data_IF_192417589482
#
_entry.id   IF_192417589482
#
_cell.length_a   1.000
_cell.length_b   1.000
_cell.length_c   1.000
_cell.angle_alpha   90.00
_cell.angle_beta   90.00
_cell.angle_gamma   90.00
#
_symmetry.space_group_name_H-M   'P 1'
#
loop_
_entity.id
_entity.type
_entity.pdbx_description
1 polymer ?
#
# COMPACT_ATOMS: atom_id res chain seq x y z
N UNK A 1 -9.97 10.77 1.86
CA UNK A 1 -7.93 11.44 1.82
C UNK A 1 -7.64 9.98 2.10
N UNK A 2 -6.67 9.11 1.56
CA UNK A 2 -5.71 7.98 1.41
C UNK A 2 -4.78 8.51 2.57
N UNK A 3 -4.74 8.06 3.85
CA UNK A 3 -3.29 8.30 4.83
C UNK A 3 -2.10 7.71 4.48
N UNK A 4 -1.04 8.60 4.30
CA UNK A 4 0.19 8.07 4.14
C UNK A 4 0.56 7.05 5.11
N UNK A 5 -0.07 5.55 5.22
CA UNK A 5 0.33 4.77 6.32
C UNK A 5 1.80 4.19 5.95
N UNK A 6 2.09 3.68 6.62
CA UNK A 6 3.71 2.60 6.46
C UNK A 6 4.86 3.29 5.99
N UNK A 7 4.98 4.89 6.96
CA UNK A 7 6.26 5.93 6.27
C UNK A 7 5.75 6.07 5.19
N UNK A 8 4.98 6.36 4.36
CA UNK A 8 4.70 6.68 2.79
C UNK A 8 4.79 8.16 2.78
N UNK A 9 4.51 8.97 4.02
CA UNK A 9 4.86 10.33 4.01
C UNK A 9 6.46 10.87 4.12
N UNK A 10 7.33 9.93 4.48
CA UNK A 10 8.57 10.06 4.79
C UNK A 10 9.14 10.19 3.38
N UNK A 11 8.78 9.16 2.42
CA UNK A 11 9.09 8.61 1.06
C UNK A 11 8.69 10.34 0.30
N UNK A 12 7.56 10.34 0.27
CA UNK A 12 7.08 11.50 -0.53
C UNK A 12 7.63 13.61 0.06
N UNK A 13 7.57 12.81 0.96
CA UNK A 13 8.63 13.92 1.71
C UNK A 13 9.90 14.38 0.85
N UNK A 14 10.97 13.10 0.58
CA UNK A 14 12.21 13.32 0.23
C UNK A 14 11.86 13.14 -1.14
N UNK A 15 11.01 12.46 -1.85
CA UNK A 15 10.57 13.32 -3.55
C UNK A 15 10.12 14.15 -3.58
N UNK A 16 9.35 14.90 -3.01
CA UNK A 16 9.00 16.43 -3.41
C UNK A 16 10.25 17.10 -2.93
N UNK A 17 11.36 17.21 -1.62
CA UNK A 17 12.34 18.09 -1.64
C UNK A 17 13.49 17.96 -1.99
N UNK A 18 13.47 16.73 -3.03
CA UNK A 18 15.38 16.11 -3.19
C UNK A 18 14.95 16.04 -4.52
N UNK A 19 14.13 15.35 -5.27
CA UNK A 19 13.68 14.72 -6.65
C UNK A 19 12.89 15.51 -7.93
N UNK A 20 11.75 15.97 -7.01
CA UNK A 20 10.90 16.90 -7.85
C UNK A 20 11.21 17.70 -8.33
N UNK A 21 12.61 18.74 -7.71
CA UNK A 21 13.03 19.79 -8.39
C UNK A 21 13.85 19.14 -9.62
N UNK A 22 14.37 18.62 -9.77
CA UNK A 22 15.41 17.72 -10.65
C UNK A 22 14.49 18.09 -11.98
N UNK A 23 13.39 17.87 -12.25
CA UNK A 23 12.15 18.58 -13.39
C UNK A 23 12.27 19.63 -14.17
N UNK A 24 12.85 20.55 -13.55
CA UNK A 24 13.01 22.12 -14.39
C UNK A 24 11.54 22.61 -13.99
N UNK A 25 10.69 22.74 -13.57
CA UNK A 25 9.34 23.23 -13.10
C UNK A 25 9.34 23.65 -11.47
N UNK A 26 8.12 23.68 -11.44
CA UNK A 26 7.53 24.26 -9.44
C UNK A 26 6.78 23.71 -9.33
N UNK A 27 6.96 22.55 -8.45
CA UNK A 27 5.85 21.63 -7.52
C UNK A 27 4.51 22.68 -6.65
N UNK A 28 4.85 23.93 -6.49
CA UNK A 28 3.86 24.88 -5.72
C UNK A 28 2.92 25.51 -7.07
N UNK A 29 2.93 25.34 -8.21
CA UNK A 29 2.28 25.95 -8.98
C UNK A 29 0.78 25.47 -9.41
N UNK A 30 0.05 25.59 -9.44
CA UNK A 30 -1.63 24.71 -9.46
C UNK A 30 -1.30 24.23 -10.87
N UNK A 31 -1.85 22.81 -10.28
CA UNK A 31 -2.12 21.67 -11.24
C UNK A 31 -0.74 20.98 -11.71
N UNK A 32 0.26 21.65 -11.41
CA UNK A 32 2.02 20.69 -11.21
C UNK A 32 1.86 19.32 -11.16
N UNK A 33 1.82 18.37 -11.55
CA UNK A 33 1.90 16.82 -10.97
C UNK A 33 2.74 16.15 -10.04
N UNK A 34 1.65 15.78 -8.91
CA UNK A 34 2.77 15.49 -8.00
C UNK A 34 3.99 14.23 -8.50
N UNK A 35 4.13 13.45 -9.87
CA UNK A 35 4.92 12.63 -10.18
C UNK A 35 5.24 13.61 -11.76
N UNK A 36 5.95 13.91 -12.25
CA UNK A 36 5.98 14.75 -13.45
C UNK A 36 7.04 13.49 -14.28
N UNK A 37 7.02 13.71 -15.32
CA UNK A 37 7.52 13.50 -16.70
C UNK A 37 8.78 13.97 -17.12
N UNK A 38 9.74 13.16 -17.47
CA UNK A 38 10.80 14.28 -18.35
C UNK A 38 10.35 14.47 -19.50
N UNK A 39 9.22 14.20 -20.41
CA UNK A 39 8.58 14.75 -21.03
C UNK A 39 7.93 15.89 -20.61
N UNK A 40 8.06 17.16 -21.76
CA UNK A 40 7.48 18.41 -21.03
C UNK A 40 5.80 18.41 -22.14
N UNK A 41 5.18 19.36 -21.72
CA UNK A 41 4.26 20.36 -22.68
C UNK A 41 5.26 21.48 -23.44
N UNK A 42 4.57 21.55 -24.19
CA UNK A 42 4.95 22.75 -25.88
C UNK A 42 5.15 24.42 -24.82
N UNK A 43 4.61 24.12 -23.40
CA UNK A 43 4.78 25.61 -22.73
C UNK A 43 5.70 25.30 -21.67
N UNK A 44 6.48 23.97 -21.73
CA UNK A 44 7.79 23.53 -20.91
C UNK A 44 7.45 22.99 -19.67
N UNK A 45 5.94 23.15 -18.84
CA UNK A 45 5.82 22.52 -17.98
C UNK A 45 5.42 20.80 -18.17
N UNK A 46 5.94 20.98 -17.01
CA UNK A 46 6.05 19.01 -16.24
C UNK A 46 4.29 18.48 -16.91
N UNK A 47 4.72 17.34 -17.89
CA UNK A 47 3.74 16.42 -17.62
C UNK A 47 3.36 15.44 -16.77
N UNK A 48 2.29 14.82 -16.24
CA UNK A 48 2.29 13.80 -15.15
C UNK A 48 2.69 12.35 -16.02
N UNK A 49 3.49 11.57 -15.41
CA UNK A 49 3.95 10.70 -15.93
C UNK A 49 2.81 9.26 -16.35
N UNK A 50 3.50 8.82 -17.61
CA UNK A 50 2.57 7.68 -17.64
C UNK A 50 2.61 6.78 -17.22
N UNK A 51 1.29 5.43 -17.08
CA UNK A 51 0.86 4.44 -16.53
C UNK A 51 2.18 3.35 -17.10
N UNK A 52 2.78 3.72 -18.50
CA UNK A 52 3.47 2.39 -18.47
C UNK A 52 5.04 2.83 -18.09
N UNK A 53 5.43 3.83 -17.93
CA UNK A 53 6.47 4.21 -17.53
C UNK A 53 6.45 3.94 -16.03
N UNK A 54 5.66 4.13 -15.44
CA UNK A 54 5.62 4.07 -13.90
C UNK A 54 5.40 2.00 -13.78
N UNK A 55 5.02 1.09 -14.71
CA UNK A 55 5.16 -0.06 -14.75
C UNK A 55 6.38 -0.58 -15.57
N UNK A 56 6.89 0.39 -15.86
CA UNK A 56 8.34 0.19 -16.68
C UNK A 56 9.30 -0.14 -15.20
N UNK A 57 9.60 1.30 -14.74
CA UNK A 57 10.27 1.87 -13.45
C UNK A 57 9.92 1.34 -12.41
N UNK A 58 9.31 0.20 -11.52
CA UNK A 58 8.87 -0.76 -11.21
C UNK A 58 9.39 -1.77 -11.45
N UNK A 59 9.08 -2.53 -13.03
CA UNK A 59 9.85 -3.87 -13.33
C UNK A 59 11.50 -3.42 -12.99
N UNK A 60 12.12 -2.26 -13.75
CA UNK A 60 13.56 -2.19 -13.13
C UNK A 60 13.84 -2.20 -11.65
N UNK A 61 13.48 -1.32 -11.14
CA UNK A 61 13.72 -1.10 -9.87
C UNK A 61 13.67 -2.65 -8.75
N UNK A 62 12.28 -3.93 -9.09
CA UNK A 62 11.82 -5.17 -9.22
C UNK A 62 13.30 -5.58 -9.12
N UNK A 63 13.55 -5.77 -10.47
CA UNK A 63 14.54 -6.60 -10.55
C UNK A 63 16.03 -6.37 -10.23
N UNK A 64 16.46 -5.37 -9.66
CA UNK A 64 17.17 -4.35 -9.10
C UNK A 64 17.30 -4.66 -7.54
N UNK A 65 16.43 -4.58 -7.09
CA UNK A 65 16.26 -4.78 -5.15
C UNK A 65 15.50 -6.02 -5.01
N UNK A 66 14.53 -6.99 -5.77
CA UNK A 66 13.43 -7.95 -5.42
C UNK A 66 14.27 -9.14 -5.93
N UNK A 67 14.95 -9.84 -6.15
CA UNK A 67 15.72 -10.77 -7.05
C UNK A 67 14.17 -11.86 -7.27
N UNK A 68 14.40 -12.51 -8.24
CA UNK A 68 13.00 -13.08 -8.08
C UNK A 68 11.66 -12.80 -7.94
N UNK A 69 11.88 -11.36 -8.31
CA UNK A 69 9.82 -10.35 -8.02
C UNK A 69 9.93 -9.75 -9.67
N UNK A 70 11.13 -9.38 -10.27
CA UNK A 70 11.22 -8.73 -11.65
C UNK A 70 10.08 -8.63 -12.32
N UNK A 71 9.83 -9.96 -12.78
CA UNK A 71 8.61 -10.46 -13.90
C UNK A 71 7.34 -10.87 -13.06
N UNK A 72 7.11 -10.48 -11.97
CA UNK A 72 5.58 -10.97 -11.06
C UNK A 72 5.20 -10.13 -10.35
N UNK A 73 6.20 -8.87 -9.94
CA UNK A 73 5.87 -7.71 -9.15
C UNK A 73 5.14 -6.04 -9.72
N UNK A 74 3.70 -6.33 -9.78
CA UNK A 74 2.97 -5.49 -10.59
C UNK A 74 2.21 -4.77 -9.62
N UNK A 75 1.44 -3.23 -10.05
CA UNK A 75 0.76 -2.36 -9.14
C UNK A 75 -0.21 -3.30 -8.23
N UNK A 76 -1.30 -4.14 -9.68
CA UNK A 76 -2.16 -4.96 -8.37
C UNK A 76 -1.07 -5.85 -7.40
N UNK A 77 -0.45 -6.58 -7.78
CA UNK A 77 0.40 -7.20 -6.53
C UNK A 77 0.52 -6.41 -5.69
N UNK A 78 1.28 -5.30 -5.68
CA UNK A 78 1.45 -4.17 -4.63
C UNK A 78 0.38 -4.09 -4.07
N UNK A 79 -1.02 -3.79 -4.56
CA UNK A 79 -2.47 -3.35 -3.94
C UNK A 79 -2.54 -4.65 -3.14
N UNK A 80 -2.42 -5.61 -3.48
CA UNK A 80 -2.70 -7.26 -3.21
C UNK A 80 -2.28 -7.19 -1.68
N UNK A 81 -0.92 -7.09 -1.68
CA UNK A 81 0.31 -7.08 -0.63
C UNK A 81 0.01 -6.20 0.40
N UNK A 82 -0.08 -4.64 0.53
CA UNK A 82 -1.08 -3.44 0.69
C UNK A 82 -2.20 -4.18 1.87
N UNK A 83 -3.09 -4.35 0.91
CA UNK A 83 -4.23 -4.46 2.17
C UNK A 83 -4.44 -5.84 2.80
N UNK A 84 -3.51 -6.99 1.69
CA UNK A 84 -3.61 -7.82 3.12
C UNK A 84 -2.62 -7.66 4.43
N UNK A 85 -1.70 -6.52 4.25
CA UNK A 85 -0.81 -6.71 5.34
C UNK A 85 -1.53 -5.49 6.36
N UNK A 86 -2.41 -4.91 6.06
CA UNK A 86 -3.10 -3.71 7.00
C UNK A 86 -4.17 -4.62 7.35
N UNK A 87 -4.82 -5.70 7.18
CA UNK A 87 -5.58 -6.79 7.38
C UNK A 87 -5.51 -7.56 8.60
N UNK A 88 -3.72 -7.88 8.53
CA UNK A 88 -3.03 -8.46 9.28
C UNK A 88 -2.54 -7.60 10.25
N UNK A 89 -2.64 -6.62 9.93
CA UNK A 89 -2.03 -5.66 11.62
C UNK A 89 -3.45 -4.84 12.39
N UNK A 90 -4.63 -6.00 12.12
CA UNK A 90 -5.50 -5.33 12.35
C UNK A 90 -6.57 -4.16 12.29
N UNK A 91 -6.21 -4.01 10.89
CA UNK A 91 -7.22 -2.87 10.19
C UNK A 91 -8.24 -3.31 9.61
N UNK A 92 -9.71 -3.19 10.14
CA UNK A 92 -10.72 -3.26 9.63
C UNK A 92 -10.90 -3.83 8.43
N UNK A 93 -12.02 -4.55 7.39
CA UNK A 93 -12.17 -4.68 5.80
C UNK A 93 -12.75 -3.17 5.78
N UNK A 94 -13.90 -2.55 6.00
CA UNK A 94 -14.73 -1.66 5.91
C UNK A 94 -13.39 -0.34 5.59
N UNK A 95 -12.28 -0.25 6.80
CA UNK A 95 -11.48 1.02 6.64
C UNK A 95 -10.47 1.04 5.45
N UNK A 96 -10.37 -0.45 5.15
CA UNK A 96 -9.05 -1.45 4.28
C UNK A 96 -9.98 -0.84 2.75
N UNK A 97 -11.25 -1.14 2.58
CA UNK A 97 -12.07 -0.56 1.64
C UNK A 97 -12.11 0.62 1.30
N UNK A 98 -12.17 1.95 2.30
CA UNK A 98 -12.21 3.26 2.27
C UNK A 98 -10.54 3.59 1.65
N UNK A 99 -9.21 3.05 2.15
CA UNK A 99 -8.28 3.35 2.17
C UNK A 99 -8.26 3.12 0.72
N UNK A 100 -9.02 1.92 -0.03
CA UNK A 100 -8.34 1.28 -1.28
C UNK A 100 -9.54 1.94 -2.15
N UNK A 101 -10.22 2.39 -2.36
CA UNK A 101 -10.92 3.09 -2.82
C UNK A 101 -11.86 2.20 -4.02
N UNK A 102 -12.27 0.98 -3.08
CA UNK A 102 -13.05 -0.10 -3.87
C UNK A 102 -14.56 0.64 -3.54
N UNK A 103 -15.13 0.73 -4.70
CA UNK A 103 -16.67 0.46 -4.77
C UNK A 103 -17.65 -0.19 -4.16
N UNK A 104 -17.13 -1.43 -4.20
CA UNK A 104 -17.67 -3.02 -3.95
C UNK A 104 -16.94 -3.53 -2.68
N UNK A 105 -17.49 -4.01 -1.62
CA UNK A 105 -16.63 -4.45 -0.56
C UNK A 105 -16.38 -6.06 -0.94
N UNK A 106 -17.01 -6.64 -2.04
CA UNK A 106 -16.53 -7.96 -2.74
C UNK A 106 -15.10 -7.92 -3.21
N UNK A 107 -14.46 -6.28 -3.80
CA UNK A 107 -13.63 -6.68 -3.93
C UNK A 107 -12.68 -6.96 -2.86
N UNK A 108 -12.42 -5.92 -1.66
CA UNK A 108 -11.61 -6.16 -0.20
C UNK A 108 -12.15 -7.79 0.08
N UNK A 109 -13.19 -7.99 0.00
CA UNK A 109 -13.23 -9.66 0.92
C UNK A 109 -12.58 -10.58 0.19
N UNK A 110 -11.70 -11.01 -1.20
CA UNK A 110 -10.73 -10.95 -1.54
C UNK A 110 -9.63 -11.45 -0.67
N UNK A 111 -9.02 -10.59 0.51
CA UNK A 111 -8.10 -10.45 1.17
C UNK A 111 -8.75 -11.25 2.57
N UNK A 112 -9.54 -11.52 2.96
CA UNK A 112 -10.19 -12.79 4.03
C UNK A 112 -10.04 -13.65 3.85
N UNK A 113 -9.34 -14.40 2.59
CA UNK A 113 -8.62 -15.89 2.53
C UNK A 113 -7.13 -15.94 3.43
N UNK A 114 -6.78 -14.48 3.33
CA UNK A 114 -5.41 -14.87 3.14
C UNK A 114 -5.11 -15.15 5.29
N UNK A 115 -5.88 -15.23 5.89
CA UNK A 115 -5.83 -16.09 7.11
C UNK A 115 -6.81 -16.83 7.63
N UNK A 116 -6.69 -18.01 6.83
CA UNK A 116 -7.06 -19.54 7.10
C UNK A 116 -6.96 -19.81 8.41
N UNK A 117 -6.15 -19.61 9.32
CA UNK A 117 -5.68 -20.02 10.77
C UNK A 117 -6.59 -18.77 11.91
N UNK A 118 -6.93 -17.34 11.35
CA UNK A 118 -7.06 -16.99 12.19
C UNK A 118 -8.54 -17.21 13.33
N UNK A 119 -9.72 -17.96 12.74
CA UNK A 119 -10.65 -18.87 13.50
C UNK A 119 -9.89 -19.60 14.45
N UNK A 120 -9.31 -20.28 13.95
CA UNK A 120 -8.51 -21.79 14.86
C UNK A 120 -7.83 -20.72 15.67
N UNK A 121 -6.59 -20.03 15.69
CA UNK A 121 -6.26 -19.38 16.84
C UNK A 121 -6.64 -18.46 17.64
N UNK A 122 -7.76 -17.94 17.33
CA UNK A 122 -8.99 -16.84 17.93
C UNK A 122 -9.61 -17.81 19.23
N UNK A 123 -10.21 -19.10 18.44
CA UNK A 123 -10.79 -20.19 19.12
C UNK A 123 -9.52 -20.36 20.38
N UNK A 124 -8.76 -20.98 19.99
CA UNK A 124 -7.56 -21.37 20.88
C UNK A 124 -7.37 -20.65 21.75
N UNK A 125 -7.21 -19.18 21.64
CA UNK A 125 -6.70 -18.25 22.49
C UNK A 125 -7.99 -17.68 23.40
N UNK A 126 -9.08 -18.27 23.14
CA UNK A 126 -10.47 -17.74 24.38
C UNK A 126 -10.56 -19.55 24.80
N UNK A 127 -10.29 -20.40 24.62
CA UNK A 127 -10.27 -21.70 25.76
C UNK A 127 -9.24 -21.61 26.40
N UNK A 128 -8.26 -21.39 25.89
CA UNK A 128 -6.96 -20.63 26.91
C UNK A 128 -7.40 -19.68 28.22
N UNK A 129 -7.76 -18.92 27.83
CA UNK A 129 -8.41 -17.37 28.80
C UNK A 129 -9.43 -18.78 29.67
N UNK A 130 -10.14 -19.19 29.00
CA UNK A 130 -11.20 -19.72 29.55
C UNK A 130 -10.78 -20.66 30.85
N UNK A 131 -10.10 -21.26 30.67
CA UNK A 131 -8.82 -22.48 31.31
C UNK A 131 -8.32 -21.69 32.55
N UNK A 132 -7.75 -20.51 32.10
CA UNK A 132 -6.84 -19.88 32.92
C UNK A 132 -8.31 -19.11 34.13
N UNK A 133 -9.12 -19.02 33.62
CA UNK A 133 -10.05 -18.32 34.80
C UNK A 133 -10.57 -19.65 35.63
N UNK A 134 -10.74 -20.79 35.25
CA UNK A 134 -10.79 -21.66 35.86
C UNK A 134 -10.03 -22.25 37.06
N UNK A 135 -9.03 -22.09 36.68
CA UNK A 135 -7.35 -22.42 37.40
C UNK A 135 -7.66 -21.45 38.65
N UNK A 136 -7.69 -19.97 38.23
CA UNK A 136 -7.97 -19.20 39.31
C UNK A 136 -9.02 -19.04 40.22
N UNK A 137 -10.03 -20.03 40.25
CA UNK A 137 -11.37 -19.90 41.06
C UNK A 137 -11.14 -21.10 41.87
N UNK A 138 -10.10 -22.02 41.44
CA UNK A 138 -10.12 -23.51 42.11
C UNK A 138 -8.95 -23.46 43.06
N UNK A 139 -8.29 -22.37 43.55
CA UNK A 139 -7.68 -21.69 44.35
C UNK A 139 -7.77 -20.99 46.04
#
# INVERSE_FOLDING_TARGET
>A
MVPLINGADRTLRWFIEDVWGQFDDDHTRPGAPLFPSERKNADGSSRRVGDDALRGGLKVAAKAHLPGWGERLTPHVLRHFCASQLYENGLDLLAIQEVLGHSWIATTMRYVHVQQTRVEDAWVAGTERAAKRLEGLTR
#
